data_IF_152802383565
#
_entry.id   IF_152802383565
#
_cell.length_a   1.000
_cell.length_b   1.000
_cell.length_c   1.000
_cell.angle_alpha   90.00
_cell.angle_beta   90.00
_cell.angle_gamma   90.00
#
_symmetry.space_group_name_H-M   'P 1'
#
loop_
_entity.id
_entity.type
_entity.pdbx_description
1 polymer ?
#
# COMPACT_ATOMS: atom_id res chain seq x y z
N UNK A 1 -4.16 10.83 23.68
CA UNK A 1 -4.11 9.30 23.44
C UNK A 1 -5.52 8.55 23.77
N UNK A 2 -6.03 8.53 22.68
CA UNK A 2 -7.25 7.48 22.69
C UNK A 2 -7.19 6.44 21.65
N UNK A 3 -6.20 5.33 22.09
CA UNK A 3 -6.10 4.36 21.08
C UNK A 3 -7.66 3.26 20.51
N UNK A 4 -8.06 3.56 19.51
CA UNK A 4 -8.84 3.13 18.54
C UNK A 4 -8.57 1.80 18.10
N UNK A 5 -9.22 0.95 18.96
CA UNK A 5 -8.74 -0.37 18.38
C UNK A 5 -9.60 -1.04 16.97
N UNK A 6 -8.56 -1.46 16.06
CA UNK A 6 -9.05 -1.74 14.84
C UNK A 6 -9.05 -3.17 14.84
N UNK A 7 -10.06 -4.23 15.55
CA UNK A 7 -10.18 -5.66 15.45
C UNK A 7 -11.08 -5.72 14.22
N UNK A 8 -10.69 -6.11 12.91
CA UNK A 8 -11.10 -6.66 11.92
C UNK A 8 -11.07 -8.30 12.31
N UNK A 9 -12.05 -8.49 13.18
CA UNK A 9 -12.12 -10.28 13.09
C UNK A 9 -13.46 -10.60 12.14
N UNK A 10 -12.17 -11.36 11.26
CA UNK A 10 -12.75 -12.02 10.26
C UNK A 10 -12.98 -13.61 10.62
N UNK A 11 -14.07 -13.95 11.01
CA UNK A 11 -14.64 -14.81 11.01
C UNK A 11 -15.05 -15.71 9.87
N UNK A 12 -14.02 -16.60 9.50
CA UNK A 12 -14.11 -17.47 8.39
C UNK A 12 -15.10 -18.58 8.84
N UNK A 13 -16.13 -18.46 8.49
CA UNK A 13 -16.93 -19.86 8.68
C UNK A 13 -16.43 -20.93 7.74
N UNK A 14 -16.23 -21.99 8.38
CA UNK A 14 -15.81 -23.13 7.77
C UNK A 14 -16.86 -23.81 6.99
N UNK A 15 -16.95 -23.60 5.68
CA UNK A 15 -17.91 -24.32 4.86
C UNK A 15 -17.36 -25.13 4.09
N UNK A 16 -17.19 -26.31 4.97
CA UNK A 16 -16.53 -27.76 3.98
C UNK A 16 -17.93 -28.05 3.21
N UNK A 17 -17.24 -28.24 2.06
CA UNK A 17 -17.71 -29.03 0.47
C UNK A 17 -17.12 -29.11 -0.21
N UNK A 18 -16.10 -30.22 -0.56
CA UNK A 18 -16.51 -31.11 -1.03
C UNK A 18 -15.26 -31.94 -2.30
N UNK A 19 -15.04 -32.42 -2.47
CA UNK A 19 -14.14 -33.05 -3.87
C UNK A 19 -15.34 -33.26 -4.91
N UNK A 20 -15.15 -32.36 -6.12
CA UNK A 20 -15.11 -32.82 -7.71
C UNK A 20 -14.35 -32.82 -8.17
N UNK A 21 -13.76 -34.02 -8.14
CA UNK A 21 -12.97 -34.61 -9.38
C UNK A 21 -13.42 -34.43 -10.65
N UNK A 22 -12.70 -32.82 -11.31
CA UNK A 22 -13.41 -32.83 -12.89
C UNK A 22 -11.67 -33.14 -13.16
N UNK A 23 -10.71 -33.49 -13.85
CA UNK A 23 -9.86 -33.62 -14.71
C UNK A 23 -10.02 -32.84 -16.03
N UNK A 24 -9.11 -32.19 -16.34
CA UNK A 24 -8.43 -31.19 -17.24
C UNK A 24 -6.99 -31.15 -16.75
N UNK A 25 -6.60 -31.94 -17.55
CA UNK A 25 -4.98 -31.55 -17.18
C UNK A 25 -4.73 -30.44 -18.27
N UNK A 26 -4.11 -29.63 -17.02
CA UNK A 26 -2.45 -28.87 -16.89
C UNK A 26 -1.77 -29.07 -16.35
N UNK A 27 -0.74 -30.11 -16.42
CA UNK A 27 0.37 -29.67 -15.46
C UNK A 27 0.67 -28.59 -14.92
N UNK A 28 0.63 -28.62 -13.09
CA UNK A 28 0.98 -27.36 -12.70
C UNK A 28 2.66 -27.50 -12.89
N UNK A 29 2.91 -26.22 -13.33
CA UNK A 29 4.00 -25.98 -13.37
C UNK A 29 5.30 -25.67 -11.84
N UNK A 30 4.31 -25.77 -11.13
CA UNK A 30 5.45 -25.72 -9.86
C UNK A 30 3.95 -26.08 -8.69
N UNK A 31 4.43 -26.70 -7.70
CA UNK A 31 3.56 -26.74 -6.64
C UNK A 31 3.13 -25.59 -5.60
N UNK A 32 2.04 -25.60 -5.18
CA UNK A 32 1.68 -24.33 -4.07
C UNK A 32 2.69 -24.29 -2.93
N UNK A 33 3.45 -23.35 -2.31
CA UNK A 33 4.09 -23.63 -1.16
C UNK A 33 4.40 -21.95 -0.71
N UNK A 34 4.74 -22.28 1.00
CA UNK A 34 5.01 -21.05 1.60
C UNK A 34 6.43 -21.29 2.63
N UNK A 35 7.35 -20.24 2.41
CA UNK A 35 8.20 -20.82 3.30
C UNK A 35 8.38 -19.49 4.15
N UNK A 36 8.69 -19.41 5.26
CA UNK A 36 8.64 -18.96 6.23
C UNK A 36 9.99 -18.46 7.34
N UNK A 37 10.60 -17.92 7.36
CA UNK A 37 11.57 -17.90 8.59
C UNK A 37 11.41 -16.42 9.41
N UNK A 38 12.10 -16.20 10.51
CA UNK A 38 11.92 -15.10 11.49
C UNK A 38 13.60 -15.61 12.18
N UNK A 39 14.38 -14.64 11.99
CA UNK A 39 15.38 -14.17 13.04
C UNK A 39 15.89 -15.99 13.18
N UNK A 40 16.49 -16.44 11.17
CA UNK A 40 16.84 -17.42 10.79
C UNK A 40 15.77 -18.91 10.88
N UNK A 41 14.96 -18.90 12.29
CA UNK A 41 14.19 -20.13 12.67
C UNK A 41 13.41 -20.76 11.54
N UNK A 42 13.00 -21.47 10.61
CA UNK A 42 12.18 -21.55 10.12
C UNK A 42 10.47 -22.10 11.05
N UNK A 43 10.14 -21.23 10.25
CA UNK A 43 8.49 -20.88 10.76
C UNK A 43 7.49 -21.95 10.26
N UNK A 44 6.76 -22.83 10.32
CA UNK A 44 6.90 -23.85 9.21
C UNK A 44 5.17 -23.38 9.23
N UNK A 45 4.53 -22.76 8.07
CA UNK A 45 3.32 -22.53 7.28
C UNK A 45 2.71 -23.06 7.01
N UNK A 46 1.41 -23.61 7.95
CA UNK A 46 0.30 -24.79 7.45
C UNK A 46 -0.98 -24.41 6.80
N UNK A 47 -0.97 -23.39 6.81
CA UNK A 47 -2.40 -22.70 5.84
C UNK A 47 -1.84 -21.43 5.15
N UNK A 48 -2.50 -21.01 3.90
CA UNK A 48 -2.08 -19.50 3.38
C UNK A 48 -3.58 -18.97 2.87
N UNK A 49 -3.74 -17.89 2.71
CA UNK A 49 -4.92 -17.10 2.16
C UNK A 49 -4.07 -16.18 0.82
N UNK A 50 -4.99 -16.40 -0.11
CA UNK A 50 -4.70 -15.70 -0.96
C UNK A 50 -5.73 -14.44 -2.12
N UNK A 51 -5.43 -13.11 -1.84
CA UNK A 51 -6.81 -12.62 -2.36
C UNK A 51 -5.98 -11.63 -3.41
N UNK A 52 -7.08 -11.01 -4.48
CA UNK A 52 -6.77 -10.16 -4.88
C UNK A 52 -7.95 -8.94 -5.67
N UNK A 53 -7.91 -7.45 -5.45
CA UNK A 53 -8.73 -6.87 -5.18
C UNK A 53 -8.42 -6.15 -6.49
N UNK A 54 -8.50 -6.39 -7.93
CA UNK A 54 -8.18 -5.42 -8.83
C UNK A 54 -6.56 -5.05 -8.97
N UNK A 55 -5.73 -4.32 -8.68
CA UNK A 55 -4.58 -3.89 -8.73
C UNK A 55 -3.81 -4.46 -8.06
N UNK A 56 -4.41 -4.64 -6.23
CA UNK A 56 -3.86 -4.76 -4.99
C UNK A 56 -4.14 -6.58 -4.98
N UNK A 57 -3.12 -7.19 -4.35
CA UNK A 57 -2.67 -8.65 -3.87
C UNK A 57 -2.49 -8.62 -2.39
N UNK A 58 -3.59 -9.33 -1.46
CA UNK A 58 -3.42 -9.56 -0.28
C UNK A 58 -2.79 -11.21 -0.12
N UNK A 59 -1.71 -11.58 0.68
CA UNK A 59 -1.26 -12.71 1.33
C UNK A 59 -1.40 -12.94 2.63
N UNK A 60 -1.31 -14.07 3.60
CA UNK A 60 -0.83 -14.38 4.81
C UNK A 60 -1.02 -15.92 4.44
N UNK A 61 -0.28 -16.27 5.35
CA UNK A 61 0.65 -17.61 5.63
C UNK A 61 0.21 -17.66 7.13
N UNK A 62 -0.65 -18.90 7.47
CA UNK A 62 -0.48 -18.87 9.48
C UNK A 62 0.32 -20.38 9.56
N UNK A 63 1.21 -20.13 10.66
CA UNK A 63 1.38 -21.96 11.37
C UNK A 63 0.73 -22.04 12.23
N UNK A 64 0.90 -23.73 12.53
CA UNK A 64 0.54 -24.37 13.61
C UNK A 64 0.22 -23.51 14.82
N UNK A 65 1.09 -22.89 15.63
CA UNK A 65 1.57 -22.04 16.54
C UNK A 65 0.43 -20.70 16.73
N UNK A 66 0.19 -20.43 15.43
CA UNK A 66 -0.45 -18.99 15.15
C UNK A 66 0.10 -17.76 14.65
N UNK A 67 1.40 -18.76 15.00
CA UNK A 67 2.13 -16.88 14.01
C UNK A 67 1.73 -16.77 12.36
N UNK A 68 1.81 -15.57 12.14
CA UNK A 68 1.30 -15.15 10.76
C UNK A 68 2.05 -14.02 10.31
N UNK A 69 2.36 -14.19 9.00
CA UNK A 69 3.18 -13.42 8.20
C UNK A 69 2.01 -12.83 6.91
N UNK A 70 1.43 -11.57 7.08
CA UNK A 70 0.77 -11.16 5.97
C UNK A 70 1.80 -9.96 5.23
N UNK A 71 0.96 -10.14 3.69
CA UNK A 71 1.69 -8.97 2.57
C UNK A 71 0.14 -8.36 2.00
N UNK A 72 0.73 -7.06 1.79
CA UNK A 72 0.06 -6.56 0.85
C UNK A 72 0.75 -5.95 -0.10
N UNK A 73 0.33 -5.68 -1.23
CA UNK A 73 1.37 -4.95 -2.40
C UNK A 73 0.22 -4.97 -3.54
N UNK A 74 0.77 -4.36 -4.42
CA UNK A 74 0.66 -3.99 -6.01
C UNK A 74 0.95 -5.45 -6.92
N UNK A 75 0.14 -5.16 -8.41
CA UNK A 75 0.10 -6.13 -9.22
C UNK A 75 1.63 -5.07 -10.09
N UNK A 76 2.01 -4.88 -9.54
CA UNK A 76 3.68 -3.79 -10.11
C UNK A 76 4.68 -3.95 -9.55
N UNK A 77 4.60 -5.32 -8.05
CA UNK A 77 5.54 -5.47 -7.55
C UNK A 77 5.85 -4.36 -6.08
N UNK A 78 5.21 -3.62 -6.10
CA UNK A 78 5.57 -2.33 -4.67
C UNK A 78 4.77 -2.90 -3.58
N UNK A 79 5.75 -3.18 -2.67
CA UNK A 79 5.27 -4.01 -1.31
C UNK A 79 4.26 -2.40 -0.87
N UNK A 80 2.92 -2.65 -0.34
CA UNK A 80 2.03 -1.54 0.60
C UNK A 80 2.34 -2.11 2.28
N UNK A 81 2.57 -3.30 2.47
CA UNK A 81 2.69 -3.94 4.26
C UNK A 81 3.18 -4.78 3.94
N UNK A 82 4.41 -4.85 4.86
CA UNK A 82 4.70 -6.46 5.42
C UNK A 82 4.43 -6.56 7.12
N UNK A 83 3.69 -7.60 7.70
CA UNK A 83 3.39 -7.42 9.18
C UNK A 83 3.60 -9.58 9.28
N UNK A 84 4.42 -9.11 10.53
CA UNK A 84 4.10 -10.76 11.53
C UNK A 84 3.24 -10.26 12.98
N UNK A 85 2.28 -10.94 13.13
CA UNK A 85 1.58 -11.07 14.24
C UNK A 85 1.32 -12.58 15.00
N UNK A 86 1.19 -12.94 16.14
CA UNK A 86 0.58 -14.14 16.89
C UNK A 86 -1.39 -13.96 17.27
N UNK A 87 -1.84 -14.87 16.41
CA UNK A 87 -3.25 -14.91 16.65
C UNK A 87 -3.55 -16.06 18.20
N UNK A 88 -2.21 -16.49 18.69
CA UNK A 88 -2.38 -17.42 19.70
C UNK A 88 -1.37 -16.86 21.04
N UNK A 89 -0.32 -15.51 20.96
CA UNK A 89 0.21 -15.50 21.83
C UNK A 89 0.04 -13.42 21.64
N UNK A 90 -0.46 -13.27 22.76
CA UNK A 90 -1.08 -11.73 22.24
C UNK A 90 0.59 -10.82 23.09
N UNK A 91 1.17 -11.74 23.69
CA UNK A 91 2.63 -11.12 24.43
C UNK A 91 3.37 -11.32 23.32
N UNK A 92 3.39 -11.39 21.49
CA UNK A 92 4.00 -10.96 20.33
C UNK A 92 3.55 -10.04 19.71
N UNK A 93 3.91 -8.81 20.01
CA UNK A 93 3.77 -7.89 19.23
C UNK A 93 3.43 -7.72 17.59
N UNK A 94 1.90 -7.00 17.30
CA UNK A 94 2.27 -6.78 15.70
C UNK A 94 3.55 -6.03 15.08
N UNK A 95 4.43 -6.29 14.51
CA UNK A 95 5.54 -5.94 13.59
C UNK A 95 5.42 -5.62 12.17
N UNK A 96 5.51 -4.52 11.91
CA UNK A 96 5.42 -4.24 10.39
C UNK A 96 6.46 -3.72 10.08
N UNK A 97 6.81 -4.01 8.48
CA UNK A 97 8.02 -3.63 7.80
C UNK A 97 8.02 -1.29 7.88
N UNK A 98 8.80 -0.78 7.28
CA UNK A 98 8.88 0.46 7.10
C UNK A 98 7.52 0.85 7.00
N UNK A 99 7.31 2.08 7.41
CA UNK A 99 5.81 2.67 6.87
C UNK A 99 5.48 3.52 5.56
N UNK A 100 7.20 4.04 5.17
CA UNK A 100 6.95 5.09 4.41
C UNK A 100 8.02 4.43 3.34
N UNK A 101 9.55 4.14 3.54
CA UNK A 101 10.31 3.70 2.69
C UNK A 101 10.75 2.45 2.96
N UNK A 102 10.24 1.25 3.03
CA UNK A 102 10.24 -0.23 3.03
C UNK A 102 11.40 -0.52 2.28
N UNK A 103 11.31 0.23 1.20
CA UNK A 103 12.67 -0.88 0.64
C UNK A 103 14.27 -0.66 1.09
N UNK A 104 13.97 0.37 2.02
CA UNK A 104 15.43 0.53 2.82
C UNK A 104 15.95 -0.78 3.31
N UNK A 105 14.75 -1.25 4.35
CA UNK A 105 15.06 -2.04 5.21
C UNK A 105 13.95 -3.65 5.04
N UNK A 106 13.05 -3.74 3.94
CA UNK A 106 12.77 -4.90 3.40
C UNK A 106 12.71 -5.02 1.72
N UNK A 107 13.28 -5.84 1.48
CA UNK A 107 13.03 -6.12 0.10
C UNK A 107 11.82 -7.24 -0.18
N UNK A 108 11.04 -7.11 -1.43
CA UNK A 108 10.33 -7.42 -1.49
C UNK A 108 9.62 -7.91 -3.21
N UNK A 109 10.14 -9.16 -3.98
CA UNK A 109 10.12 -9.37 -5.17
C UNK A 109 9.31 -10.38 -5.71
N UNK A 110 8.53 -9.21 -6.90
CA UNK A 110 7.29 -10.10 -7.36
C UNK A 110 8.09 -11.09 -8.38
N UNK A 111 8.29 -12.03 -8.30
CA UNK A 111 9.20 -13.17 -9.72
C UNK A 111 8.19 -13.38 -10.49
N UNK A 112 6.55 -13.44 -10.24
CA UNK A 112 5.39 -13.61 -11.15
C UNK A 112 4.18 -13.70 -10.69
N UNK A 113 3.01 -13.06 -11.57
CA UNK A 113 1.54 -13.30 -12.05
C UNK A 113 1.49 -14.16 -12.88
N UNK A 114 0.76 -15.10 -12.36
CA UNK A 114 -0.19 -15.96 -13.33
C UNK A 114 -1.52 -15.88 -13.15
N UNK A 115 -1.61 -14.58 -14.29
CA UNK A 115 -2.57 -14.32 -14.09
C UNK A 115 -4.35 -15.35 -14.63
N UNK A 116 -4.02 -16.12 -15.61
CA UNK A 116 -4.45 -16.91 -16.28
C UNK A 116 -4.60 -18.11 -15.24
N UNK A 117 -3.53 -18.73 -14.69
CA UNK A 117 -3.53 -19.88 -13.63
C UNK A 117 -3.81 -19.19 -12.11
N UNK A 118 -4.10 -18.06 -11.85
CA UNK A 118 -4.33 -16.94 -10.42
C UNK A 118 -3.24 -17.94 -9.16
N UNK A 119 -1.99 -17.40 -9.97
CA UNK A 119 -0.75 -17.72 -9.15
C UNK A 119 -0.06 -16.68 -8.69
N UNK A 120 0.59 -16.30 -7.80
CA UNK A 120 1.14 -15.32 -7.31
C UNK A 120 2.95 -16.20 -7.02
N UNK A 121 3.59 -15.77 -7.25
CA UNK A 121 5.29 -15.83 -6.44
C UNK A 121 5.94 -14.88 -5.93
N UNK A 122 6.49 -14.93 -5.39
CA UNK A 122 7.32 -13.78 -4.34
C UNK A 122 8.58 -14.57 -3.51
N UNK A 123 9.43 -13.44 -3.85
CA UNK A 123 10.34 -13.86 -2.59
C UNK A 123 10.59 -12.77 -2.00
N UNK A 124 10.89 -12.76 -0.23
CA UNK A 124 10.69 -11.62 0.42
C UNK A 124 11.97 -11.80 1.07
N UNK A 125 12.97 -10.37 2.14
CA UNK A 125 13.84 -10.66 3.10
C UNK A 125 13.65 -9.08 3.56
N UNK A 126 13.74 -8.93 5.05
CA UNK A 126 13.96 -7.44 5.77
C UNK A 126 13.34 -7.96 7.07
N UNK A 127 13.42 -6.49 7.67
CA UNK A 127 13.03 -6.24 8.81
C UNK A 127 12.05 -5.64 9.07
N UNK A 128 11.13 -6.47 10.19
CA UNK A 128 9.89 -6.13 10.21
C UNK A 128 10.21 -5.36 11.59
N UNK A 129 9.02 -4.26 12.47
CA UNK A 129 9.62 -3.49 13.68
C UNK A 129 8.29 -3.60 14.81
N UNK A 130 8.57 -3.48 15.67
CA UNK A 130 7.02 -3.19 16.61
C UNK A 130 6.67 -1.59 16.33
N UNK A 131 7.45 -1.15 15.91
CA UNK A 131 6.54 0.55 15.52
C UNK A 131 7.53 0.86 14.15
N UNK A 132 6.31 0.60 12.85
CA UNK A 132 6.89 0.58 11.41
C UNK A 132 7.28 2.33 11.45
N UNK A 133 7.22 3.28 12.06
CA UNK A 133 7.54 4.93 11.84
C UNK A 133 8.98 4.92 12.77
N UNK A 134 9.75 3.94 13.34
CA UNK A 134 10.74 3.84 14.45
C UNK A 134 11.74 2.80 13.86
N UNK A 135 12.56 2.84 12.93
CA UNK A 135 13.41 2.45 12.52
C UNK A 135 14.33 1.90 13.83
N UNK A 136 14.49 2.87 15.02
CA UNK A 136 15.39 1.95 16.38
C UNK A 136 14.53 1.06 17.03
N UNK A 137 13.23 0.68 17.23
CA UNK A 137 12.32 -0.26 17.71
C UNK A 137 12.45 -1.55 17.76
N UNK A 138 12.46 -2.41 18.53
CA UNK A 138 12.87 -3.50 18.39
C UNK A 138 11.98 -3.85 17.11
N UNK A 139 12.68 -5.15 16.32
CA UNK A 139 12.33 -5.62 15.10
C UNK A 139 12.74 -7.17 14.95
N UNK A 140 12.17 -7.88 13.90
CA UNK A 140 12.57 -9.25 13.75
C UNK A 140 13.23 -9.28 12.07
N UNK A 141 14.02 -10.17 11.55
CA UNK A 141 14.56 -10.69 10.35
C UNK A 141 13.46 -11.41 9.99
N UNK A 142 13.04 -11.13 8.54
CA UNK A 142 11.83 -12.07 7.94
C UNK A 142 12.51 -12.31 6.62
N UNK A 143 12.57 -13.47 6.34
CA UNK A 143 13.06 -14.14 4.89
C UNK A 143 12.35 -15.33 4.47
N UNK A 144 11.53 -15.51 3.34
CA UNK A 144 10.79 -16.19 2.33
C UNK A 144 10.91 -16.31 1.47
N UNK A 145 9.75 -17.06 0.43
CA UNK A 145 8.70 -17.15 -0.73
C UNK A 145 7.95 -17.76 -0.31
N UNK A 146 6.90 -17.64 -1.89
CA UNK A 146 5.49 -18.04 -1.51
C UNK A 146 5.34 -18.42 -2.94
N UNK A 147 4.52 -19.62 -3.40
CA UNK A 147 3.74 -19.26 -4.52
C UNK A 147 2.63 -19.43 -4.51
N UNK A 148 1.46 -19.03 -4.44
CA UNK A 148 0.13 -19.13 -3.82
C UNK A 148 -1.10 -18.88 -4.72
N UNK A 149 -2.20 -19.75 -4.76
CA UNK A 149 -3.08 -19.43 -5.66
C UNK A 149 -3.83 -18.30 -4.68
N UNK A 150 -4.69 -17.15 -5.69
CA UNK A 150 -5.32 -16.34 -5.15
C UNK A 150 -6.64 -16.32 -5.76
N UNK A 151 -7.79 -15.53 -5.02
CA UNK A 151 -9.12 -15.80 -5.35
C UNK A 151 -9.28 -14.27 -5.72
N UNK A 152 -10.28 -13.59 -7.08
CA UNK A 152 -10.21 -12.71 -7.46
C UNK A 152 -11.31 -12.44 -6.34
N UNK A 153 -11.56 -11.02 -5.64
CA UNK A 153 -12.58 -10.26 -5.23
C UNK A 153 -13.30 -9.14 -5.80
N UNK A 154 -14.36 -8.79 -5.56
CA UNK A 154 -15.16 -7.25 -6.22
C UNK A 154 -14.98 -6.66 -5.06
N UNK A 155 -14.09 -5.21 -5.52
CA UNK A 155 -13.94 -4.32 -4.33
C UNK A 155 -15.06 -3.33 -4.38
N UNK A 156 -15.44 -3.09 -3.07
CA UNK A 156 -16.74 -2.09 -2.57
C UNK A 156 -16.08 -1.04 -3.57
N UNK A 157 -15.10 0.22 -3.84
CA UNK A 157 -15.02 1.06 -4.91
C UNK A 157 -14.14 0.44 -5.75
N UNK A 158 -14.45 0.61 -6.72
CA UNK A 158 -13.51 0.39 -8.35
C UNK A 158 -12.44 1.39 -8.57
N UNK A 159 -11.28 1.17 -8.82
CA UNK A 159 -10.49 2.01 -9.52
C UNK A 159 -9.24 2.81 -8.81
N UNK A 160 -9.76 2.40 -7.37
CA UNK A 160 -8.65 3.55 -6.39
C UNK A 160 -7.26 2.86 -6.31
N UNK A 161 -6.21 4.15 -6.50
CA UNK A 161 -4.84 4.24 -6.69
C UNK A 161 -4.68 5.57 -7.05
N UNK A 162 -3.06 5.36 -7.37
CA UNK A 162 -2.11 6.38 -7.98
C UNK A 162 -1.49 6.00 -8.35
N UNK A 163 -0.98 6.72 -10.22
CA UNK A 163 -0.24 6.12 -11.18
C UNK A 163 0.35 7.68 -11.81
N UNK A 164 1.62 7.66 -11.98
CA UNK A 164 2.16 8.67 -12.80
C UNK A 164 3.77 8.53 -13.25
N UNK A 165 4.51 9.25 -13.74
CA UNK A 165 5.45 8.72 -14.38
C UNK A 165 6.52 10.10 -13.83
N UNK A 166 7.02 9.38 -12.85
CA UNK A 166 8.39 10.69 -12.46
C UNK A 166 9.85 10.54 -12.97
N UNK A 167 10.14 11.71 -13.50
CA UNK A 167 11.34 11.70 -14.89
C UNK A 167 10.99 10.36 -15.80
N UNK A 168 9.92 10.21 -15.93
CA UNK A 168 9.81 9.06 -17.57
C UNK A 168 9.33 7.96 -16.67
N UNK A 169 9.97 7.31 -15.49
CA UNK A 169 10.04 5.88 -14.90
C UNK A 169 8.11 5.75 -14.62
N UNK A 170 7.70 5.13 -14.71
CA UNK A 170 6.73 4.91 -14.01
C UNK A 170 6.58 4.58 -12.99
N UNK A 171 5.31 5.04 -11.93
CA UNK A 171 4.90 5.07 -10.62
C UNK A 171 3.99 4.41 -10.04
N UNK A 172 3.35 3.74 -8.99
CA UNK A 172 2.27 3.25 -8.85
C UNK A 172 2.42 3.15 -7.74
N UNK A 173 1.37 3.53 -6.81
CA UNK A 173 1.09 3.64 -5.48
C UNK A 173 1.00 2.30 -4.75
N UNK A 174 1.14 1.55 -3.73
CA UNK A 174 1.18 0.37 -3.43
C UNK A 174 -0.03 0.73 -1.70
N UNK A 175 0.24 1.98 -1.34
CA UNK A 175 -0.52 2.33 0.01
C UNK A 175 -0.66 3.48 0.20
N UNK A 176 -1.92 4.17 0.56
CA UNK A 176 -2.51 5.68 0.87
C UNK A 176 -2.98 5.69 2.38
N UNK A 177 -2.68 6.98 2.57
CA UNK A 177 -3.84 7.49 3.71
C UNK A 177 -3.73 8.98 3.54
N UNK A 178 -4.71 9.60 4.44
CA UNK A 178 -5.25 11.02 4.72
C UNK A 178 -4.60 11.74 5.66
N UNK A 179 -4.10 12.55 5.85
CA UNK A 179 -3.96 13.89 6.89
C UNK A 179 -4.39 15.32 6.67
N UNK A 180 -5.37 15.72 7.78
CA UNK A 180 -6.52 16.54 8.00
C UNK A 180 -7.88 16.34 7.93
N UNK A 181 -8.35 17.48 7.50
CA UNK A 181 -9.88 17.27 6.97
C UNK A 181 -11.23 16.68 7.59
N UNK A 182 -10.67 16.24 9.10
CA UNK A 182 -11.51 15.84 10.09
C UNK A 182 -12.26 17.41 10.59
N UNK A 183 -12.59 17.95 10.09
CA UNK A 183 -13.27 19.49 10.48
C UNK A 183 -13.54 19.95 9.29
N UNK A 184 -14.64 20.77 9.02
CA UNK A 184 -15.16 21.61 8.12
C UNK A 184 -14.27 22.99 7.82
N UNK A 185 -13.87 22.84 6.25
CA UNK A 185 -13.06 24.07 5.98
C UNK A 185 -11.40 23.56 6.41
N UNK A 186 -11.50 22.37 6.74
CA UNK A 186 -9.92 21.94 6.78
C UNK A 186 -9.28 21.44 5.21
N UNK A 187 -8.52 21.44 5.26
CA UNK A 187 -7.02 21.13 4.41
C UNK A 187 -7.23 19.39 4.54
N UNK A 188 -7.31 18.21 3.17
CA UNK A 188 -7.12 17.28 3.22
C UNK A 188 -5.79 16.97 2.37
N UNK A 189 -4.78 16.58 3.14
CA UNK A 189 -3.86 15.80 2.53
C UNK A 189 -3.79 14.43 1.81
N UNK A 190 -4.14 13.34 0.61
CA UNK A 190 -4.17 12.55 0.16
C UNK A 190 -2.77 11.57 0.36
N UNK A 191 -2.13 11.36 0.76
CA UNK A 191 -0.77 10.78 0.20
C UNK A 191 -0.81 9.35 0.04
N UNK A 192 0.03 9.34 -1.33
CA UNK A 192 0.14 7.92 -1.99
C UNK A 192 1.83 7.80 -2.03
N UNK A 193 1.93 6.21 -1.31
CA UNK A 193 3.45 5.73 -1.31
C UNK A 193 3.38 4.17 -2.50
N UNK A 194 4.79 3.82 -2.85
CA UNK A 194 5.03 2.76 -3.12
C UNK A 194 5.80 2.20 -2.20
N UNK A 195 6.41 2.46 -1.14
CA UNK A 195 7.45 1.83 -0.43
C UNK A 195 8.72 2.07 -0.89
N UNK A 196 8.65 2.90 -1.82
CA UNK A 196 10.22 3.90 -2.44
C UNK A 196 10.02 5.21 -1.44
N UNK A 197 10.94 5.94 -2.02
CA UNK A 197 11.76 7.22 -1.32
C UNK A 197 10.29 8.55 -1.62
N UNK A 198 9.94 8.22 -2.61
CA UNK A 198 9.10 9.39 -3.16
C UNK A 198 7.18 9.29 -2.52
N UNK A 199 7.00 10.45 -1.97
CA UNK A 199 5.49 10.11 -2.38
C UNK A 199 4.90 11.25 -2.71
N UNK A 200 3.82 10.75 -3.33
CA UNK A 200 2.84 12.20 -3.83
C UNK A 200 1.73 12.60 -3.12
N UNK A 201 1.41 13.60 -3.05
CA UNK A 201 -0.22 14.32 -2.17
C UNK A 201 -0.70 15.07 -2.85
N UNK A 202 -1.74 14.96 -2.78
CA UNK A 202 -2.97 15.76 -3.65
C UNK A 202 -3.30 16.33 -2.36
N UNK A 203 -3.80 17.93 -2.58
CA UNK A 203 -4.01 18.50 -1.68
C UNK A 203 -4.90 19.32 -1.40
N UNK A 204 -6.39 18.82 -0.85
CA UNK A 204 -7.95 19.27 -1.26
C UNK A 204 -8.30 19.78 -0.25
N UNK A 205 -9.76 20.28 -0.30
CA UNK A 205 -10.43 20.83 0.58
C UNK A 205 -12.02 20.35 0.63
N UNK A 206 -12.73 19.52 1.71
CA UNK A 206 -14.04 18.84 1.70
C UNK A 206 -14.66 19.27 1.10
N UNK A 207 -14.93 20.95 1.79
CA UNK A 207 -16.17 21.61 1.29
C UNK A 207 -15.91 22.87 0.09
N UNK A 208 -14.56 22.65 -0.14
CA UNK A 208 -14.33 24.22 -1.23
C UNK A 208 -13.36 23.81 -2.18
N UNK A 209 -13.44 22.32 -2.35
CA UNK A 209 -12.72 21.37 -3.92
C UNK A 209 -13.67 20.88 -4.84
N UNK A 210 -14.40 22.11 -5.65
CA UNK A 210 -15.10 21.02 -6.48
C UNK A 210 -14.48 20.33 -7.76
N UNK A 211 -15.25 20.04 -8.89
CA UNK A 211 -14.77 19.19 -10.02
C UNK A 211 -14.48 20.78 -10.91
N UNK A 212 -13.13 20.44 -11.04
CA UNK A 212 -12.75 21.31 -12.25
C UNK A 212 -11.08 21.45 -12.74
N UNK A 213 -10.59 22.05 -12.78
CA UNK A 213 -8.74 22.34 -13.19
C UNK A 213 -8.20 23.51 -12.26
N UNK A 214 -6.99 23.36 -11.66
CA UNK A 214 -6.50 24.15 -10.79
C UNK A 214 -5.08 24.00 -11.36
N UNK A 215 -4.61 25.49 -11.70
CA UNK A 215 -2.86 25.59 -11.95
C UNK A 215 -2.82 25.91 -10.73
N UNK A 216 -1.71 25.19 -9.67
CA UNK A 216 -1.32 25.51 -8.52
C UNK A 216 0.49 25.95 -8.78
N UNK A 217 0.79 26.78 -7.64
CA UNK A 217 2.40 26.82 -7.26
C UNK A 217 2.50 26.84 -6.07
N UNK A 218 3.71 26.77 -6.00
CA UNK A 218 4.62 26.32 -4.02
C UNK A 218 3.90 26.88 -3.29
N UNK A 219 3.14 28.64 -4.03
CA UNK A 219 2.38 29.67 -3.03
C UNK A 219 1.05 29.01 -2.63
N UNK A 220 0.38 27.93 -3.32
CA UNK A 220 -0.74 27.84 -3.50
C UNK A 220 -1.13 26.95 -1.57
N UNK A 221 -2.12 26.74 -1.16
CA UNK A 221 -2.16 26.14 0.34
C UNK A 221 -2.76 25.09 -0.35
N UNK A 222 -4.11 24.84 -1.29
CA UNK A 222 -4.83 23.81 -1.56
C UNK A 222 -4.78 23.79 -2.50
N UNK A 223 -5.94 22.72 -3.54
CA UNK A 223 -5.80 22.33 -4.77
C UNK A 223 -4.55 21.98 -5.43
N UNK A 224 -3.83 21.39 -5.12
CA UNK A 224 -2.43 21.19 -5.25
C UNK A 224 -2.00 19.50 -5.34
N UNK A 225 -0.97 19.66 -6.15
CA UNK A 225 -0.01 18.37 -6.17
C UNK A 225 1.14 18.32 -5.33
N UNK A 226 1.87 17.55 -4.24
CA UNK A 226 3.00 18.27 -3.92
C UNK A 226 3.64 16.47 -3.97
N UNK A 227 5.44 16.48 -4.75
CA UNK A 227 6.15 15.55 -4.76
C UNK A 227 6.74 16.02 -3.22
N UNK A 228 6.91 14.65 -2.17
CA UNK A 228 7.63 14.72 -1.40
C UNK A 228 9.22 13.97 -1.47
N UNK A 229 10.16 13.71 -0.66
CA UNK A 229 10.91 12.33 -0.93
C UNK A 229 11.29 12.40 0.96
N UNK A 230 11.30 11.36 1.29
CA UNK A 230 11.57 10.69 2.66
C UNK A 230 13.52 10.81 2.92
N UNK A 231 13.45 11.50 4.17
CA UNK A 231 15.08 12.00 4.25
C UNK A 231 15.22 10.94 5.18
N UNK A 232 16.12 9.87 5.52
CA UNK A 232 16.56 8.96 6.16
C UNK A 232 17.41 9.67 7.55
N UNK A 233 17.58 10.93 7.19
CA UNK A 233 18.77 11.38 8.66
C UNK A 233 18.37 11.97 9.81
N UNK A 234 16.48 12.55 8.94
CA UNK A 234 15.91 13.45 9.82
C UNK A 234 14.47 12.02 9.92
N UNK A 235 14.11 11.21 9.15
CA UNK A 235 13.37 10.49 9.62
C UNK A 235 11.64 11.06 9.09
N UNK A 236 11.78 12.23 8.21
CA UNK A 236 10.65 12.65 7.91
C UNK A 236 10.84 12.97 6.09
N UNK A 237 9.04 13.20 5.59
CA UNK A 237 9.42 13.64 4.22
C UNK A 237 9.81 15.49 3.87
N UNK A 238 10.61 15.36 2.71
CA UNK A 238 10.83 16.86 2.16
C UNK A 238 10.33 17.60 0.90
N UNK A 239 8.95 17.96 1.38
CA UNK A 239 8.46 18.63 0.29
C UNK A 239 9.30 19.60 -0.79
N UNK A 240 9.01 19.40 -1.76
CA UNK A 240 9.54 19.82 -2.88
C UNK A 240 8.53 21.10 -3.24
N UNK A 241 9.05 21.98 -3.93
CA UNK A 241 8.36 23.61 -4.45
C UNK A 241 8.03 23.02 -5.87
N UNK A 242 6.09 22.55 -5.43
CA UNK A 242 5.50 22.59 -6.96
C UNK A 242 4.72 23.19 -7.64
N UNK A 243 5.14 23.08 -8.83
CA UNK A 243 4.02 24.14 -9.53
C UNK A 243 3.29 23.17 -10.73
N UNK A 244 2.06 22.96 -11.43
CA UNK A 244 1.41 22.76 -12.35
C UNK A 244 0.06 22.85 -12.28
N UNK A 245 -0.43 21.57 -12.47
CA UNK A 245 -2.12 21.23 -12.70
C UNK A 245 -2.51 20.19 -12.31
N UNK A 246 -3.74 20.21 -11.38
CA UNK A 246 -4.39 19.54 -10.90
C UNK A 246 -5.95 19.55 -11.28
N UNK A 247 -6.69 17.93 -12.24
CA UNK A 247 -7.68 18.48 -12.68
C UNK A 247 -8.44 17.21 -11.67
N UNK A 248 -9.23 17.70 -10.82
CA UNK A 248 -10.30 16.89 -10.45
C UNK A 248 -11.88 16.84 -11.51
N UNK A 249 -11.69 15.44 -11.38
CA UNK A 249 -12.30 15.27 -12.52
C UNK A 249 -14.21 14.98 -11.91
N UNK A 250 -13.89 13.98 -10.56
CA UNK A 250 -14.95 13.16 -10.00
C UNK A 250 -14.99 13.75 -8.70
N UNK A 251 -16.27 14.28 -7.73
CA UNK A 251 -15.90 13.84 -6.61
C UNK A 251 -17.52 13.64 -5.87
N UNK A 252 -17.20 12.52 -5.37
CA UNK A 252 -19.03 11.94 -4.69
C UNK A 252 -18.71 11.66 -3.39
N UNK A 253 -19.64 13.20 -2.47
CA UNK A 253 -19.61 12.93 -1.59
C UNK A 253 -20.26 11.56 -0.91
N UNK A 254 -20.44 10.40 0.10
CA UNK A 254 -21.14 10.02 0.80
C UNK A 254 -21.21 10.50 1.88
N UNK A 255 -22.66 9.20 2.88
CA UNK A 255 -22.65 9.60 4.22
C UNK A 255 -21.34 10.01 5.05
N UNK A 256 -20.64 8.85 4.97
CA UNK A 256 -18.87 8.32 5.66
C UNK A 256 -17.80 8.22 5.14
N UNK A 257 -17.83 8.67 3.94
CA UNK A 257 -16.64 8.56 3.06
C UNK A 257 -16.52 9.58 1.22
N UNK A 258 -15.84 10.11 0.88
CA UNK A 258 -15.92 11.10 0.14
C UNK A 258 -15.47 9.91 -1.13
N UNK A 259 -15.35 9.94 -2.39
CA UNK A 259 -14.85 9.23 -3.48
C UNK A 259 -14.52 10.91 -4.40
N UNK A 260 -12.94 11.19 -4.37
CA UNK A 260 -12.42 12.24 -5.31
C UNK A 260 -11.57 11.27 -6.43
N UNK A 261 -11.34 11.46 -7.74
CA UNK A 261 -10.84 11.22 -9.01
C UNK A 261 -9.95 12.17 -9.44
N UNK A 262 -9.30 12.08 -10.57
CA UNK A 262 -8.46 13.20 -11.25
C UNK A 262 -7.16 12.81 -12.07
N UNK A 263 -6.92 13.43 -12.71
CA UNK A 263 -5.36 14.15 -13.31
C UNK A 263 -4.76 14.49 -12.71
N UNK A 264 -3.04 14.99 -12.30
CA UNK A 264 -2.41 16.24 -12.63
C UNK A 264 -0.81 15.56 -13.33
N UNK A 265 -0.16 17.41 -13.62
CA UNK A 265 0.97 17.37 -13.84
C UNK A 265 1.56 18.04 -13.84
N UNK A 266 3.15 18.33 -12.91
CA UNK A 266 3.71 19.22 -12.30
C UNK A 266 5.26 19.17 -12.20
N UNK A 267 5.92 20.06 -12.22
CA UNK A 267 7.55 20.11 -12.13
C UNK A 267 7.64 20.54 -10.66
N UNK A 268 8.20 19.32 -10.33
CA UNK A 268 8.93 19.51 -8.72
C UNK A 268 10.80 20.36 -8.34
N UNK A 269 11.01 21.18 -7.48
CA UNK A 269 12.16 21.68 -7.48
C UNK A 269 12.25 21.34 -5.92
N UNK A 270 13.69 20.16 -5.70
CA UNK A 270 13.94 20.45 -4.44
C UNK A 270 14.77 22.10 -3.74
N UNK A 271 14.09 21.97 -2.70
CA UNK A 271 14.72 23.55 -2.60
C UNK A 271 16.04 23.44 -1.98
N UNK A 272 16.93 22.16 -1.84
CA UNK A 272 18.15 22.06 -0.94
C UNK A 272 18.82 22.24 -2.08
N UNK A 273 19.07 22.11 -3.23
CA UNK A 273 19.65 21.34 -4.39
C UNK A 273 19.38 21.79 -5.11
N UNK A 274 18.26 22.32 -5.77
CA UNK A 274 17.01 23.17 -6.85
C UNK A 274 17.18 21.78 -8.30
N UNK A 275 17.37 20.88 -7.96
CA UNK A 275 17.34 19.94 -8.81
C UNK A 275 15.63 19.91 -9.28
N UNK A 276 15.39 19.63 -10.54
CA UNK A 276 13.94 19.43 -11.26
C UNK A 276 13.38 17.98 -11.05
N UNK A 277 12.08 17.47 -11.14
CA UNK A 277 11.65 16.19 -11.01
C UNK A 277 10.11 16.67 -11.86
N UNK A 278 10.38 15.93 -12.94
CA UNK A 278 9.09 15.96 -13.77
C UNK A 278 8.29 15.07 -13.64
N UNK A 279 6.81 15.14 -13.26
CA UNK A 279 5.59 14.49 -12.38
C UNK A 279 4.90 14.15 -13.81
N UNK A 280 4.49 13.93 -14.42
CA UNK A 280 3.57 13.83 -15.81
C UNK A 280 3.00 12.38 -15.74
N UNK A 281 1.57 12.81 -16.82
CA UNK A 281 0.54 11.30 -16.75
C UNK A 281 0.08 10.84 -15.22
N UNK A 282 0.21 11.76 -14.47
CA UNK A 282 -0.41 11.80 -12.85
C UNK A 282 -1.99 11.53 -12.84
N UNK A 283 -2.63 10.01 -12.30
CA UNK A 283 -4.25 10.13 -12.25
C UNK A 283 -3.93 9.15 -10.92
N UNK A 284 -5.43 9.76 -10.33
CA UNK A 284 -5.54 9.06 -8.78
C UNK A 284 -7.16 8.90 -8.73
N UNK A 285 -7.58 8.08 -7.57
CA UNK A 285 -8.77 8.50 -7.49
C UNK A 285 -8.51 7.44 -6.18
N UNK A 286 -9.38 7.95 -4.64
CA UNK A 286 -9.22 7.86 -3.75
C UNK A 286 -10.45 8.16 -3.05
N UNK A 287 -10.39 7.17 -1.53
CA UNK A 287 -11.76 7.62 -0.87
C UNK A 287 -11.08 8.50 0.28
N UNK A 288 -11.87 9.29 0.84
CA UNK A 288 -11.11 9.57 2.32
C UNK A 288 -12.30 9.77 3.18
N UNK A 289 -11.98 9.71 4.50
CA UNK A 289 -13.05 9.59 5.64
C UNK A 289 -13.53 10.86 5.59
N UNK A 290 -15.17 11.32 5.91
CA UNK A 290 -15.68 12.58 5.70
C UNK A 290 -15.35 13.05 7.46
N UNK A 291 -15.58 14.04 7.81
CA UNK A 291 -15.75 14.65 9.58
C UNK A 291 -17.32 14.81 9.92
#
# INVERSE_FOLDING_TARGET
MKIFKFLAAVVLSTALFSCSSDSSDSNPTESEYFNFKQDNQTIPVTAWTAQRSEKTIAVTGTSANGMNISFEFNIYGNLGKAHTYSTTDFGVPLRTAQEYYAQESFTFELVTLDETNKTVKVNYSGKVYEDGHDLTSNFVAVEGSFLVKYTDIAPITTGLGAYAKIDGADWYNSKSDQEGGYFSGEDISLNFYNGDKNQISVITNDDDTPVGVYNFTSASSNNKVVLSKYNTTTDQFENFNCSGTLNVTEKVVGFQYTVISGTYSFTAINPNDSSEVQVTNGTFKTAYENY
#
